data_IF_142865467709
#
_entry.id   IF_142865467709
#
_cell.length_a   1.000
_cell.length_b   1.000
_cell.length_c   1.000
_cell.angle_alpha   90.00
_cell.angle_beta   90.00
_cell.angle_gamma   90.00
#
_symmetry.space_group_name_H-M   'P 1'
#
loop_
_entity.id
_entity.type
_entity.pdbx_description
1 polymer ?
#
# COMPACT_ATOMS: atom_id res chain seq x y z
N UNK A 1 19.98 -4.27 -7.91
CA UNK A 1 19.57 -3.15 -7.32
C UNK A 1 20.15 -2.05 -8.24
N UNK A 2 19.19 -1.16 -8.82
CA UNK A 2 19.25 -0.39 -9.55
C UNK A 2 20.50 0.41 -9.61
N UNK A 3 20.93 1.46 -8.38
CA UNK A 3 22.16 1.80 -8.11
C UNK A 3 23.05 1.28 -7.05
N UNK A 4 24.39 0.70 -7.59
CA UNK A 4 25.15 -0.04 -6.68
C UNK A 4 25.89 1.16 -5.81
N UNK A 5 25.47 2.09 -5.76
CA UNK A 5 26.38 3.42 -5.24
C UNK A 5 25.77 4.89 -5.46
N UNK A 6 26.01 5.67 -4.04
CA UNK A 6 26.13 6.92 -4.06
C UNK A 6 26.42 7.48 -5.27
N UNK A 7 27.45 7.48 -5.57
CA UNK A 7 27.91 7.92 -6.92
C UNK A 7 27.02 8.13 -8.16
N UNK A 8 26.63 6.73 -8.34
CA UNK A 8 25.75 5.96 -9.40
C UNK A 8 24.26 6.82 -9.39
N UNK A 9 23.62 7.02 -8.50
CA UNK A 9 22.56 7.93 -8.13
C UNK A 9 22.74 9.22 -8.16
N UNK A 10 23.76 10.11 -8.24
CA UNK A 10 24.13 11.56 -8.03
C UNK A 10 24.19 11.72 -9.41
N UNK A 11 24.73 10.80 -10.00
CA UNK A 11 25.15 10.97 -11.77
C UNK A 11 23.97 10.48 -12.47
N UNK A 12 22.96 10.00 -12.24
CA UNK A 12 21.64 9.33 -12.96
C UNK A 12 21.38 10.52 -13.53
N UNK A 13 20.82 10.58 -14.48
CA UNK A 13 20.27 11.36 -15.51
C UNK A 13 18.40 11.73 -15.61
N UNK A 14 18.25 10.28 -15.32
CA UNK A 14 16.81 9.64 -14.62
C UNK A 14 16.41 9.24 -13.06
N UNK A 15 16.51 9.77 -11.97
CA UNK A 15 16.42 9.22 -10.95
C UNK A 15 15.08 7.67 -11.08
N UNK A 16 15.05 7.37 -10.20
CA UNK A 16 14.14 6.10 -10.29
C UNK A 16 13.55 5.29 -8.74
N UNK A 17 12.91 6.11 -7.88
CA UNK A 17 12.55 5.47 -6.24
C UNK A 17 11.33 5.07 -6.09
N UNK A 18 11.43 3.82 -5.30
CA UNK A 18 10.33 3.05 -4.85
C UNK A 18 10.35 3.47 -3.32
N UNK A 19 9.15 4.15 -2.55
CA UNK A 19 8.86 4.50 -1.46
C UNK A 19 8.27 2.99 -0.78
N UNK A 20 8.63 2.27 0.58
CA UNK A 20 7.87 1.07 0.90
C UNK A 20 7.88 1.28 2.51
N UNK A 21 7.12 0.62 3.21
CA UNK A 21 7.02 0.43 4.49
C UNK A 21 5.53 0.90 5.20
N UNK A 22 5.38 1.09 6.29
CA UNK A 22 3.80 1.08 7.13
C UNK A 22 3.05 2.32 6.89
N UNK A 23 1.60 2.32 7.04
CA UNK A 23 1.39 4.18 6.43
C UNK A 23 1.50 4.96 7.78
N UNK A 24 1.68 5.96 7.10
CA UNK A 24 1.74 7.56 8.34
C UNK A 24 3.34 7.65 8.49
N UNK A 25 4.40 6.53 7.48
CA UNK A 25 5.79 7.27 7.94
C UNK A 25 6.06 8.54 6.89
N UNK A 26 5.39 9.05 5.86
CA UNK A 26 5.88 10.29 5.37
C UNK A 26 5.81 9.52 3.68
N UNK A 27 5.57 8.70 3.14
CA UNK A 27 5.40 8.10 1.88
C UNK A 27 4.97 9.04 0.99
N UNK A 28 3.83 9.11 1.40
CA UNK A 28 2.86 9.92 0.13
C UNK A 28 3.46 11.19 0.66
N UNK A 29 3.63 12.39 1.70
CA UNK A 29 4.57 13.46 1.81
C UNK A 29 5.78 13.57 0.88
N UNK A 30 6.76 12.52 0.84
CA UNK A 30 7.74 12.49 0.57
C UNK A 30 7.44 12.95 -1.37
N UNK A 31 6.48 11.98 -1.69
CA UNK A 31 5.92 11.66 -3.36
C UNK A 31 5.46 13.31 -3.46
N UNK A 32 4.13 13.85 -3.13
CA UNK A 32 3.69 15.13 -3.20
C UNK A 32 5.15 15.69 -3.26
N UNK A 33 5.93 16.11 -2.44
CA UNK A 33 6.90 16.91 -2.32
C UNK A 33 7.58 16.68 -3.68
N UNK A 34 7.90 15.92 -4.14
CA UNK A 34 8.78 15.47 -5.37
C UNK A 34 8.02 15.80 -6.43
N UNK A 35 6.44 15.48 -6.35
CA UNK A 35 5.67 15.84 -7.47
C UNK A 35 5.65 17.25 -8.13
N UNK A 36 6.42 18.11 -6.88
CA UNK A 36 5.97 19.45 -7.48
C UNK A 36 8.00 20.10 -7.96
N UNK A 37 8.35 19.11 -8.03
CA UNK A 37 9.78 19.72 -8.39
C UNK A 37 10.66 18.68 -9.48
N UNK A 38 9.52 18.54 -10.30
CA UNK A 38 10.22 17.65 -11.72
C UNK A 38 10.18 16.15 -11.60
N UNK A 39 9.42 15.48 -10.75
CA UNK A 39 9.16 13.95 -10.35
C UNK A 39 7.67 13.47 -10.81
N UNK A 40 7.85 12.47 -11.80
CA UNK A 40 6.73 11.45 -11.72
C UNK A 40 5.82 10.79 -10.58
N UNK A 41 4.96 11.10 -9.89
CA UNK A 41 4.62 10.60 -8.71
C UNK A 41 3.64 9.87 -9.35
N UNK A 42 3.76 8.40 -9.04
CA UNK A 42 3.23 6.98 -9.26
C UNK A 42 2.19 6.29 -7.66
N UNK A 43 1.81 6.58 -7.77
CA UNK A 43 0.55 6.19 -6.37
C UNK A 43 0.28 4.69 -6.80
N UNK A 44 0.70 3.47 -5.96
CA UNK A 44 -0.19 2.28 -6.14
C UNK A 44 -1.33 2.18 -5.71
N UNK A 45 -1.77 2.59 -4.66
CA UNK A 45 -3.15 2.63 -3.63
C UNK A 45 -4.11 3.26 -4.71
N UNK A 46 -3.51 4.13 -5.41
CA UNK A 46 -4.25 4.90 -6.11
C UNK A 46 -4.54 4.51 -7.85
N UNK A 47 -3.56 3.17 -8.16
CA UNK A 47 -3.54 2.61 -9.05
C UNK A 47 -4.48 1.25 -8.95
N UNK A 48 -4.47 0.35 -7.92
CA UNK A 48 -5.07 -0.41 -6.95
C UNK A 48 -6.95 -0.07 -7.16
N UNK A 49 -6.78 1.43 -6.67
CA UNK A 49 -8.57 1.57 -6.58
C UNK A 49 -9.19 2.14 -8.05
N UNK A 50 -8.45 2.72 -9.03
CA UNK A 50 -9.19 3.15 -10.09
C UNK A 50 -8.80 2.46 -11.30
N UNK A 51 -7.56 1.83 -11.54
CA UNK A 51 -7.64 0.92 -12.98
C UNK A 51 -7.54 -0.87 -12.71
N UNK A 52 -7.61 -1.51 -11.41
CA UNK A 52 -7.53 -2.59 -11.26
C UNK A 52 -8.73 -3.07 -10.50
N UNK A 53 -9.14 -2.14 -9.92
CA UNK A 53 -10.60 -2.40 -8.34
C UNK A 53 -11.87 -1.49 -9.10
N UNK A 54 -11.52 -0.63 -9.99
CA UNK A 54 -12.41 0.59 -10.42
C UNK A 54 -13.73 -0.15 -10.65
N UNK A 55 -13.97 -0.97 -11.36
CA UNK A 55 -15.24 -1.38 -12.04
C UNK A 55 -15.90 -2.32 -10.67
N UNK A 56 -14.90 -2.98 -9.52
CA UNK A 56 -15.49 -3.95 -8.81
C UNK A 56 -16.19 -3.28 -7.70
N UNK A 57 -15.48 -1.47 -7.57
CA UNK A 57 -15.58 -0.49 -6.56
C UNK A 57 -17.49 -0.45 -7.14
N UNK A 58 -17.12 0.75 -8.14
CA UNK A 58 -18.39 0.44 -8.71
C UNK A 58 -19.47 0.02 -8.84
N UNK A 59 -19.47 -1.38 -9.58
CA UNK A 59 -20.20 -2.48 -9.25
C UNK A 59 -21.20 -2.63 -8.15
N UNK A 60 -19.90 -3.02 -6.66
CA UNK A 60 -20.69 -2.83 -5.36
C UNK A 60 -21.76 -1.17 -5.36
N UNK A 61 -20.92 -0.29 -5.34
CA UNK A 61 -22.01 1.28 -4.92
C UNK A 61 -23.46 0.60 -6.08
N UNK A 62 -23.65 0.41 -7.38
CA UNK A 62 -25.03 0.01 -8.54
C UNK A 62 -25.35 -0.76 -7.52
N UNK A 63 -24.74 -2.12 -7.12
CA UNK A 63 -25.68 -2.70 -5.69
C UNK A 63 -26.28 -2.25 -4.69
N UNK A 64 -25.57 -1.54 -3.97
CA UNK A 64 -26.24 -0.50 -3.27
C UNK A 64 -27.70 0.31 -3.65
N UNK A 65 -27.28 0.98 -4.68
CA UNK A 65 -28.48 1.93 -5.21
C UNK A 65 -29.43 1.26 -6.08
N UNK A 66 -29.07 -0.10 -6.13
CA UNK A 66 -30.57 -0.79 -6.51
C UNK A 66 -31.14 -0.95 -5.99
N UNK A 67 -30.76 -0.94 -4.42
CA UNK A 67 -31.60 -1.15 -2.98
C UNK A 67 -33.33 -0.31 -3.36
N UNK A 68 -32.38 0.59 -3.66
CA UNK A 68 -33.32 2.08 -3.54
C UNK A 68 -33.95 2.23 -4.29
N UNK A 69 -35.64 2.11 -4.70
CA UNK A 69 -36.58 2.21 -6.21
C UNK A 69 -36.15 3.15 -6.91
N UNK A 70 -35.80 4.69 -6.09
CA UNK A 70 -35.86 5.29 -6.94
C UNK A 70 -34.18 5.62 -8.02
N UNK A 71 -33.42 4.86 -7.17
CA UNK A 71 -32.11 5.13 -7.80
C UNK A 71 -32.13 3.68 -8.90
N UNK A 72 -32.67 2.75 -8.81
CA UNK A 72 -33.14 2.10 -9.36
C UNK A 72 -33.57 1.69 -10.58
N UNK A 73 -35.00 2.97 -11.17
CA UNK A 73 -35.45 3.48 -12.02
C UNK A 73 -34.77 4.21 -12.75
N UNK A 74 -33.92 4.94 -12.28
CA UNK A 74 -33.28 5.97 -12.64
C UNK A 74 -31.60 4.90 -13.44
N UNK A 75 -30.95 4.28 -12.94
CA UNK A 75 -30.03 3.04 -13.25
C UNK A 75 -30.37 2.58 -14.57
N UNK A 76 -31.67 1.99 -14.29
CA UNK A 76 -32.25 0.90 -15.75
C UNK A 76 -32.94 1.90 -16.52
N UNK A 77 -32.76 3.14 -16.40
CA UNK A 77 -33.70 4.14 -17.93
C UNK A 77 -31.94 4.88 -18.01
N UNK A 78 -30.79 4.44 -17.99
CA UNK A 78 -29.48 5.30 -17.94
C UNK A 78 -29.83 6.71 -17.54
N UNK A 79 -30.68 6.75 -16.69
CA UNK A 79 -30.65 8.55 -16.65
C UNK A 79 -29.79 9.10 -15.28
N UNK A 80 -29.14 7.44 -15.27
CA UNK A 80 -28.12 8.47 -13.81
C UNK A 80 -26.70 7.03 -14.23
N UNK A 81 -25.24 7.78 -13.81
CA UNK A 81 -24.83 6.53 -13.53
C UNK A 81 -24.01 6.53 -12.59
N UNK A 82 -22.86 5.56 -11.83
CA UNK A 82 -22.34 5.62 -10.84
C UNK A 82 -20.95 5.55 -10.62
N UNK A 83 -20.00 6.08 -10.31
CA UNK A 83 -18.70 6.03 -10.57
C UNK A 83 -17.82 6.80 -9.38
N UNK A 84 -16.97 6.17 -8.50
CA UNK A 84 -15.76 6.35 -7.84
C UNK A 84 -15.04 7.27 -7.87
N UNK A 85 -14.92 8.00 -6.99
CA UNK A 85 -13.80 9.52 -6.77
C UNK A 85 -12.57 9.45 -6.32
N UNK A 86 -11.73 8.31 -6.39
CA UNK A 86 -10.34 7.83 -6.06
C UNK A 86 -9.22 8.90 -6.63
N UNK A 87 -8.90 9.42 -5.70
CA UNK A 87 -7.76 10.83 -5.96
C UNK A 87 -6.68 10.00 -4.98
N UNK A 88 -5.54 10.33 -5.36
CA UNK A 88 -4.11 10.52 -4.07
C UNK A 88 -4.28 10.66 -2.56
N UNK A 89 -5.41 11.79 -2.37
CA UNK A 89 -5.66 11.73 -1.30
C UNK A 89 -7.06 11.62 -0.32
N UNK A 90 -7.40 10.50 -1.50
CA UNK A 90 -9.22 10.20 -0.82
C UNK A 90 -9.47 8.60 -1.48
N UNK A 91 -9.11 7.60 -0.93
CA UNK A 91 -8.85 6.38 -1.39
C UNK A 91 -10.17 5.44 -0.39
N UNK A 92 -11.00 6.53 -0.01
CA UNK A 92 -11.98 6.11 0.95
C UNK A 92 -13.17 4.89 -0.02
N UNK A 93 -13.46 5.32 -1.24
CA UNK A 93 -14.09 4.00 -2.35
C UNK A 93 -12.98 2.61 -1.84
N UNK A 94 -12.15 2.70 -2.36
CA UNK A 94 -11.57 1.61 -2.26
C UNK A 94 -11.46 0.63 -0.84
N UNK A 95 -11.05 1.67 0.27
CA UNK A 95 -11.48 0.72 1.89
C UNK A 95 -12.67 0.04 1.82
N UNK A 96 -14.14 1.07 1.57
CA UNK A 96 -15.48 1.27 1.81
C UNK A 96 -16.02 -0.56 0.64
N UNK A 97 -15.08 -0.76 -0.54
CA UNK A 97 -15.34 -1.95 -1.18
C UNK A 97 -14.88 -2.74 -0.41
N UNK A 98 -13.44 -2.83 0.41
CA UNK A 98 -12.81 -3.77 0.83
C UNK A 98 -13.66 -4.47 2.18
N UNK A 99 -14.25 -3.41 2.88
CA UNK A 99 -15.44 -3.90 3.74
C UNK A 99 -14.15 -4.29 5.00
N UNK A 100 -14.96 -4.93 6.22
CA UNK A 100 -14.21 -5.76 7.67
C UNK A 100 -15.48 -6.95 7.45
N UNK A 101 -14.44 -8.09 8.12
CA UNK A 101 -15.47 -9.44 8.14
C UNK A 101 -16.51 -9.16 9.71
N UNK A 102 -17.67 -10.23 9.61
CA UNK A 102 -18.03 -10.09 10.72
C UNK A 102 -20.21 -10.00 10.43
N UNK A 103 -20.28 -9.69 11.51
CA UNK A 103 -22.14 -9.49 11.38
C UNK A 103 -22.61 -8.23 10.00
N UNK A 104 -23.26 -8.73 9.14
CA UNK A 104 -23.85 -7.88 8.37
C UNK A 104 -25.01 -7.14 8.76
N UNK A 105 -25.49 -7.24 10.00
CA UNK A 105 -26.52 -6.24 10.37
C UNK A 105 -25.77 -5.20 11.37
N UNK A 106 -24.46 -5.20 11.72
CA UNK A 106 -23.30 -4.49 11.57
C UNK A 106 -22.33 -3.74 10.85
N UNK A 107 -22.69 -3.71 9.57
CA UNK A 107 -22.10 -3.43 8.58
C UNK A 107 -20.76 -4.22 7.84
N UNK A 108 -20.90 -5.48 8.94
CA UNK A 108 -19.53 -6.58 8.40
C UNK A 108 -20.09 -7.23 7.05
N UNK A 109 -19.04 -8.03 6.69
CA UNK A 109 -19.29 -8.97 5.24
C UNK A 109 -19.11 -10.29 5.85
N UNK A 110 -19.67 -11.25 4.80
CA UNK A 110 -19.69 -12.39 5.64
C UNK A 110 -18.38 -13.26 5.39
N UNK A 111 -17.70 -14.06 6.14
CA UNK A 111 -15.97 -14.26 5.77
C UNK A 111 -15.72 -14.40 4.25
N UNK A 112 -16.39 -15.19 3.79
CA UNK A 112 -16.29 -15.73 2.54
C UNK A 112 -16.24 -14.43 1.30
N UNK A 113 -17.16 -13.64 1.30
CA UNK A 113 -17.02 -12.52 0.35
C UNK A 113 -15.85 -11.59 0.97
N UNK A 114 -15.65 -11.58 1.95
CA UNK A 114 -14.59 -10.99 2.85
C UNK A 114 -13.20 -11.31 1.93
N UNK A 115 -13.01 -12.67 2.18
CA UNK A 115 -11.83 -13.50 1.78
C UNK A 115 -11.89 -13.02 0.37
N UNK A 116 -13.04 -13.33 -0.22
CA UNK A 116 -12.78 -13.02 -2.41
C UNK A 116 -12.25 -11.68 -2.41
N UNK A 117 -12.85 -10.66 -1.65
CA UNK A 117 -12.56 -8.81 -1.76
C UNK A 117 -11.02 -9.03 -1.74
N UNK A 118 -10.43 -9.75 -0.86
CA UNK A 118 -8.87 -9.62 -0.19
C UNK A 118 -8.10 -10.16 -1.63
N UNK A 119 -8.59 -11.23 -2.04
CA UNK A 119 -8.05 -11.72 -3.27
C UNK A 119 -7.99 -10.95 -4.22
N UNK A 120 -8.82 -10.46 -4.83
CA UNK A 120 -9.10 -9.35 -5.49
C UNK A 120 -8.40 -7.92 -5.37
N UNK A 121 -7.84 -7.63 -4.62
CA UNK A 121 -6.79 -6.47 -3.72
C UNK A 121 -5.21 -7.31 -3.90
N UNK A 122 -5.24 -8.43 -3.48
CA UNK A 122 -3.79 -8.71 -4.07
C UNK A 122 -3.47 -9.09 -5.37
N UNK A 123 -4.30 -9.30 -5.58
CA UNK A 123 -4.04 -9.08 -7.65
C UNK A 123 -4.00 -8.09 -8.61
N UNK A 124 -4.48 -6.92 -7.41
CA UNK A 124 -4.56 -5.90 -8.19
C UNK A 124 -3.46 -5.18 -7.47
N UNK A 125 -2.85 -5.49 -6.38
CA UNK A 125 -1.35 -4.75 -5.82
C UNK A 125 -0.49 -4.83 -6.63
N UNK A 126 -0.43 -6.33 -6.80
CA UNK A 126 0.84 -6.86 -7.42
C UNK A 126 0.60 -6.35 -9.00
N UNK A 127 -0.57 -6.17 -9.67
CA UNK A 127 -0.99 -5.77 -11.23
C UNK A 127 -0.21 -4.26 -10.81
N UNK A 128 -0.89 -3.32 -9.84
CA UNK A 128 -0.51 -2.01 -10.18
C UNK A 128 1.20 -2.26 -9.64
N UNK A 129 2.00 -2.55 -9.07
CA UNK A 129 3.40 -2.71 -8.52
C UNK A 129 4.53 -3.39 -10.18
N UNK A 130 3.90 -4.30 -10.99
CA UNK A 130 4.54 -4.09 -12.04
C UNK A 130 4.29 -3.49 -13.21
N UNK A 131 3.10 -2.60 -12.97
CA UNK A 131 2.69 -1.47 -14.14
C UNK A 131 3.62 -0.57 -13.75
N UNK A 132 3.68 -0.10 -12.30
CA UNK A 132 4.86 0.84 -12.38
C UNK A 132 6.14 0.93 -13.11
N UNK A 133 6.70 0.12 -13.06
CA UNK A 133 7.96 0.28 -14.60
C UNK A 133 7.59 0.93 -15.56
N UNK A 134 6.21 0.68 -16.53
CA UNK A 134 5.93 0.77 -17.27
C UNK A 134 5.63 2.57 -17.45
N UNK A 135 5.00 3.15 -16.53
CA UNK A 135 4.72 4.23 -16.26
C UNK A 135 5.74 4.93 -16.01
N UNK A 136 7.26 4.90 -15.93
CA UNK A 136 8.57 4.96 -15.82
C UNK A 136 8.74 5.83 -17.39
N UNK A 137 8.59 4.92 -18.58
CA UNK A 137 8.67 5.15 -19.97
C UNK A 137 7.50 6.30 -20.17
N UNK A 138 6.88 6.04 -20.02
CA UNK A 138 4.87 6.94 -19.95
C UNK A 138 5.70 8.33 -19.24
N UNK A 139 6.22 8.24 -18.45
CA UNK A 139 6.24 9.52 -17.64
C UNK A 139 7.66 10.39 -18.17
N UNK A 140 8.77 10.07 -19.23
CA UNK A 140 9.36 10.57 -19.93
C UNK A 140 8.96 10.79 -21.50
N UNK A 141 8.27 9.98 -21.76
CA UNK A 141 7.32 10.02 -23.19
C UNK A 141 6.71 11.04 -23.72
N UNK A 142 5.69 10.74 -22.63
CA UNK A 142 4.48 11.99 -22.42
C UNK A 142 4.59 13.11 -22.07
N UNK A 143 4.72 13.30 -20.71
CA UNK A 143 5.23 14.26 -19.81
C UNK A 143 6.60 14.90 -19.61
N UNK A 144 7.71 13.95 -20.33
CA UNK A 144 9.25 14.52 -20.06
C UNK A 144 9.57 14.79 -18.65
N UNK A 145 9.13 14.36 -17.73
CA UNK A 145 9.86 14.18 -16.69
C UNK A 145 10.89 13.24 -16.35
N UNK A 146 11.96 14.02 -15.93
CA UNK A 146 13.02 13.22 -15.90
C UNK A 146 13.32 12.28 -14.70
N UNK A 147 12.69 12.51 -13.96
CA UNK A 147 12.62 11.44 -12.34
C UNK A 147 11.70 10.61 -12.14
N UNK A 148 11.28 9.70 -11.32
CA UNK A 148 10.29 9.06 -10.47
C UNK A 148 10.04 8.71 -9.46
N UNK A 149 9.06 8.95 -9.08
CA UNK A 149 8.57 8.52 -7.75
C UNK A 149 7.71 7.36 -7.62
N UNK A 150 7.78 6.07 -6.90
CA UNK A 150 6.71 5.57 -6.90
C UNK A 150 6.50 5.38 -5.14
N UNK A 151 5.10 5.59 -4.33
CA UNK A 151 4.59 5.29 -3.06
C UNK A 151 3.96 4.01 -3.11
N UNK A 152 4.43 3.06 -2.53
CA UNK A 152 3.34 1.96 -2.31
C UNK A 152 2.43 1.88 -1.10
N UNK A 153 1.64 0.91 -0.94
CA UNK A 153 0.49 0.69 -0.05
C UNK A 153 1.65 0.38 0.83
N UNK A 154 0.92 0.13 2.36
CA UNK A 154 1.09 -0.16 3.38
C UNK A 154 1.54 -1.64 3.66
N UNK A 155 0.73 -2.19 2.81
CA UNK A 155 0.34 -3.90 2.03
C UNK A 155 1.52 -4.90 1.42
N UNK A 156 2.67 -3.88 0.69
CA UNK A 156 3.35 -4.49 -0.08
C UNK A 156 4.07 -5.60 0.32
N UNK A 157 4.73 -5.62 1.65
CA UNK A 157 4.92 -6.74 2.37
C UNK A 157 4.29 -7.92 1.90
N UNK A 158 2.99 -7.93 2.10
CA UNK A 158 1.49 -9.06 1.79
C UNK A 158 1.56 -10.16 0.78
N UNK A 159 2.10 -9.18 -0.46
CA UNK A 159 1.92 -9.87 -2.03
C UNK A 159 3.19 -10.15 -2.29
N UNK A 160 4.43 -10.12 -1.70
CA UNK A 160 5.93 -10.17 -2.42
C UNK A 160 6.27 -11.23 -1.53
N UNK A 161 7.66 -11.62 -1.61
CA UNK A 161 8.53 -12.30 -0.72
C UNK A 161 9.60 -12.40 -0.66
N UNK A 162 10.51 -10.99 0.29
CA UNK A 162 11.50 -10.46 0.06
C UNK A 162 12.63 -11.56 0.42
N UNK A 163 12.12 -12.66 1.24
CA UNK A 163 13.37 -13.57 1.81
C UNK A 163 13.40 -14.98 -0.20
N UNK A 164 12.59 -14.32 -0.64
CA UNK A 164 12.65 -15.48 -2.11
C UNK A 164 13.68 -14.88 -3.05
N UNK A 165 14.86 -14.53 -3.46
CA UNK A 165 15.67 -14.05 -4.19
C UNK A 165 15.13 -14.03 -5.96
N UNK A 166 14.52 -14.73 -6.18
CA UNK A 166 13.65 -14.86 -7.73
C UNK A 166 12.22 -14.62 -7.06
N UNK A 167 11.39 -13.74 -6.04
CA UNK A 167 10.70 -13.26 -6.31
C UNK A 167 9.70 -12.40 -7.54
N UNK A 168 8.99 -12.42 -8.52
CA UNK A 168 9.21 -11.82 -9.90
C UNK A 168 9.11 -10.32 -9.61
N UNK A 169 7.87 -10.15 -8.68
CA UNK A 169 7.30 -8.61 -8.79
C UNK A 169 9.07 -7.92 -8.46
N UNK A 170 9.25 -8.48 -7.10
CA UNK A 170 10.40 -7.43 -6.26
C UNK A 170 11.97 -7.74 -7.17
N UNK A 171 11.92 -8.70 -8.46
CA UNK A 171 12.96 -8.57 -9.44
C UNK A 171 12.75 -7.51 -10.22
N UNK A 172 11.67 -7.64 -10.53
CA UNK A 172 10.96 -6.50 -11.82
C UNK A 172 11.12 -5.09 -10.96
N UNK A 173 10.55 -4.89 -10.32
CA UNK A 173 10.81 -3.26 -9.55
C UNK A 173 11.85 -2.97 -9.43
N UNK A 174 13.13 -4.24 -8.75
CA UNK A 174 14.34 -3.77 -8.34
C UNK A 174 15.20 -3.27 -9.14
N UNK A 175 14.87 -3.60 -10.46
CA UNK A 175 15.49 -3.82 -11.60
C UNK A 175 15.95 -2.42 -12.28
N UNK A 176 14.53 -1.67 -12.05
CA UNK A 176 14.02 -0.30 -12.47
C UNK A 176 13.99 0.39 -11.60
N UNK A 177 13.60 0.06 -10.21
CA UNK A 177 13.51 1.28 -9.19
C UNK A 177 14.59 0.90 -8.02
N UNK A 178 15.26 2.20 -7.40
CA UNK A 178 15.34 1.79 -6.11
C UNK A 178 14.65 1.95 -5.30
N UNK A 179 14.89 0.46 -4.51
CA UNK A 179 13.72 0.46 -2.93
C UNK A 179 14.24 0.86 -2.10
N UNK A 180 13.31 1.52 -1.26
CA UNK A 180 13.67 2.55 -0.16
C UNK A 180 13.16 2.11 0.98
N UNK A 181 13.11 1.53 1.94
CA UNK A 181 12.33 1.09 3.03
C UNK A 181 12.55 2.32 3.93
N UNK A 182 10.98 3.33 4.25
CA UNK A 182 10.96 3.54 5.45
C UNK A 182 10.66 2.91 6.67
N UNK A 183 12.00 2.70 7.54
CA UNK A 183 11.58 2.32 8.80
C UNK A 183 10.63 3.03 9.93
N UNK A 184 9.60 2.68 10.66
CA UNK A 184 9.39 3.09 11.56
C UNK A 184 9.86 3.16 12.68
N UNK A 185 10.07 3.64 14.32
CA UNK A 185 10.02 3.31 15.42
C UNK A 185 8.85 2.16 16.31
N UNK A 186 8.96 1.87 17.43
CA UNK A 186 7.78 1.01 18.35
C UNK A 186 7.03 2.26 18.55
N UNK A 187 7.48 3.80 18.87
CA UNK A 187 6.68 5.21 19.15
C UNK A 187 5.47 5.64 17.96
N UNK A 188 6.31 5.31 16.82
CA UNK A 188 5.56 4.90 15.80
C UNK A 188 3.74 4.11 15.40
N UNK A 189 4.59 2.74 15.87
CA UNK A 189 3.48 1.45 15.70
C UNK A 189 2.46 1.59 16.96
N UNK A 190 2.87 2.10 17.87
CA UNK A 190 2.02 2.80 18.95
C UNK A 190 1.20 3.36 19.08
N UNK A 191 1.68 5.02 17.83
CA UNK A 191 0.59 5.20 17.47
C UNK A 191 -0.25 5.78 16.62
N UNK A 192 0.11 4.41 15.56
CA UNK A 192 -0.94 3.74 14.46
C UNK A 192 -1.92 3.42 15.12
N UNK A 193 -1.65 1.94 16.20
CA UNK A 193 -2.70 1.53 16.83
C UNK A 193 -4.07 2.26 17.33
N UNK A 194 -2.98 3.55 18.33
CA UNK A 194 -3.99 4.41 18.59
C UNK A 194 -5.10 5.09 17.80
N UNK A 195 -4.18 5.70 16.77
CA UNK A 195 -5.26 5.76 15.73
C UNK A 195 -6.44 5.21 15.29
N UNK A 196 -5.85 4.09 14.98
CA UNK A 196 -6.75 2.37 14.35
C UNK A 196 -7.63 2.39 15.14
N UNK A 197 -7.55 2.53 16.80
CA UNK A 197 -8.50 1.85 17.77
C UNK A 197 -9.54 3.14 17.87
N UNK A 198 -9.44 4.25 17.70
CA UNK A 198 -10.58 5.49 16.99
C UNK A 198 -11.03 5.05 16.35
N UNK A 199 -10.61 4.76 15.07
CA UNK A 199 -11.48 4.90 13.65
C UNK A 199 -10.44 3.42 12.74
N UNK A 200 -11.47 2.27 13.43
CA UNK A 200 -10.87 1.17 12.45
C UNK A 200 -11.66 1.08 11.29
N UNK A 201 -10.07 0.53 10.14
CA UNK A 201 -10.15 1.27 8.75
C UNK A 201 -9.99 -0.38 8.26
N UNK A 202 -10.61 -0.63 7.12
CA UNK A 202 -10.33 -1.71 6.21
C UNK A 202 -9.39 -1.77 5.86
N UNK A 203 -8.32 -3.10 6.28
CA UNK A 203 -6.80 -3.45 5.90
C UNK A 203 -7.10 -4.82 5.09
N UNK A 204 -6.21 -4.80 4.22
CA UNK A 204 -5.59 -5.83 3.86
C UNK A 204 -4.60 -6.86 4.56
N UNK A 205 -5.46 -8.44 4.40
CA UNK A 205 -4.73 -9.67 4.95
C UNK A 205 -4.09 -10.76 4.10
N UNK A 206 -3.41 -11.55 4.33
CA UNK A 206 -2.67 -12.42 3.91
C UNK A 206 -3.36 -13.64 4.22
N UNK A 207 -3.93 -14.62 3.62
CA UNK A 207 -5.11 -15.59 3.45
C UNK A 207 -4.83 -16.16 4.79
N UNK A 208 -3.40 -16.52 5.22
CA UNK A 208 -3.31 -17.75 6.41
C UNK A 208 -2.99 -16.90 7.68
N UNK A 209 -2.85 -15.55 7.23
CA UNK A 209 -2.54 -14.43 8.73
C UNK A 209 -4.31 -14.14 8.78
N UNK A 210 -4.97 -13.91 7.90
CA UNK A 210 -6.27 -13.32 8.32
C UNK A 210 -7.17 -15.02 9.01
N UNK A 211 -7.05 -15.68 8.48
CA UNK A 211 -7.44 -17.05 9.35
C UNK A 211 -7.13 -17.14 10.45
N UNK A 212 -5.45 -16.86 10.54
CA UNK A 212 -5.15 -17.42 11.85
C UNK A 212 -5.67 -16.96 13.19
N UNK A 213 -5.59 -15.42 12.78
CA UNK A 213 -6.13 -14.24 13.43
C UNK A 213 -7.70 -14.43 13.66
N UNK A 214 -8.91 -14.58 12.58
CA UNK A 214 -9.91 -14.94 12.60
C UNK A 214 -10.37 -15.90 13.65
N UNK A 215 -9.80 -17.32 13.60
CA UNK A 215 -9.97 -18.47 14.64
C UNK A 215 -9.36 -18.03 15.96
N UNK A 216 -8.55 -17.16 16.30
CA UNK A 216 -7.79 -16.57 17.44
C UNK A 216 -9.17 -15.74 18.29
N UNK A 217 -9.46 -14.74 17.11
CA UNK A 217 -10.76 -13.88 17.52
C UNK A 217 -11.93 -15.04 18.18
N UNK A 218 -12.12 -15.58 17.48
CA UNK A 218 -13.39 -16.46 17.63
C UNK A 218 -13.33 -17.33 18.64
N UNK A 219 -12.09 -17.82 18.89
CA UNK A 219 -12.17 -18.74 20.25
C UNK A 219 -11.96 -18.19 21.58
N UNK A 220 -11.24 -16.62 21.35
CA UNK A 220 -11.30 -15.39 22.43
C UNK A 220 -12.87 -15.60 22.80
N UNK A 221 -13.51 -14.83 22.36
CA UNK A 221 -14.70 -14.23 22.21
C UNK A 221 -15.88 -14.93 22.47
N UNK A 222 -15.82 -16.58 21.83
CA UNK A 222 -16.86 -17.79 22.17
C UNK A 222 -17.96 -17.61 21.52
N UNK A 223 -17.97 -16.60 20.00
CA UNK A 223 -18.92 -16.39 19.59
C UNK A 223 -18.74 -17.55 17.74
N UNK A 224 -19.99 -17.37 17.37
CA UNK A 224 -19.63 -18.03 15.89
C UNK A 224 -19.58 -16.90 14.99
N UNK A 225 -18.81 -16.99 13.85
CA UNK A 225 -18.54 -16.44 12.86
C UNK A 225 -19.80 -15.01 12.44
N UNK A 226 -21.06 -15.36 12.48
CA UNK A 226 -22.19 -14.23 11.97
C UNK A 226 -22.23 -13.52 12.80
N UNK A 227 -21.62 -13.52 14.28
CA UNK A 227 -21.95 -12.64 15.41
C UNK A 227 -20.69 -12.08 16.14
N UNK A 228 -19.51 -11.68 14.99
CA UNK A 228 -18.65 -10.58 15.29
C UNK A 228 -18.88 -9.43 14.78
N UNK A 229 -18.53 -8.80 16.14
CA UNK A 229 -18.66 -7.40 15.58
C UNK A 229 -17.38 -6.82 14.45
N UNK A 230 -17.45 -6.31 13.94
CA UNK A 230 -16.49 -6.10 12.44
C UNK A 230 -15.58 -5.06 13.14
N UNK A 231 -15.53 -4.20 13.92
CA UNK A 231 -14.96 -3.29 14.07
C UNK A 231 -13.77 -3.33 15.58
N UNK A 232 -14.23 -4.37 16.32
CA UNK A 232 -13.88 -5.24 17.18
C UNK A 232 -12.78 -6.44 17.05
N UNK A 233 -13.21 -6.81 15.68
CA UNK A 233 -12.35 -8.31 14.88
C UNK A 233 -11.27 -6.89 14.63
N UNK A 234 -11.30 -6.01 14.01
CA UNK A 234 -10.16 -4.94 13.12
C UNK A 234 -9.20 -4.53 13.98
N UNK A 235 -9.99 -4.19 15.43
CA UNK A 235 -9.04 -3.72 16.42
C UNK A 235 -8.10 -4.99 17.31
N UNK A 236 -8.28 -5.84 17.28
CA UNK A 236 -8.32 -7.21 17.84
C UNK A 236 -6.74 -7.68 17.10
N UNK A 237 -7.17 -7.86 15.64
CA UNK A 237 -6.00 -7.99 14.70
C UNK A 237 -4.95 -6.99 14.84
N UNK A 238 -5.29 -5.52 14.26
CA UNK A 238 -4.36 -4.49 13.72
C UNK A 238 -2.71 -4.48 13.99
N UNK A 239 -3.13 -4.55 15.95
CA UNK A 239 -1.65 -5.15 16.20
C UNK A 239 -0.96 -5.77 15.91
N UNK A 240 -0.97 -7.12 15.43
CA UNK A 240 -0.80 -8.25 15.20
C UNK A 240 -0.27 -8.46 13.80
N UNK A 241 -1.33 -7.42 12.94
CA UNK A 241 -0.81 -7.26 11.94
C UNK A 241 0.81 -6.32 11.46
N UNK A 242 0.69 -5.46 12.31
CA UNK A 242 1.66 -4.89 12.18
C UNK A 242 3.08 -5.38 12.55
N UNK A 243 2.64 -6.15 13.47
CA UNK A 243 4.02 -7.51 14.08
C UNK A 243 4.52 -8.19 13.54
N UNK A 244 3.18 -9.15 12.20
CA UNK A 244 3.60 -9.51 11.50
C UNK A 244 4.62 -9.00 9.99
N UNK A 245 4.06 -8.03 10.06
CA UNK A 245 4.63 -7.09 8.76
C UNK A 245 5.92 -6.52 8.42
N UNK A 246 6.72 -6.74 10.10
CA UNK A 246 7.78 -5.76 10.38
C UNK A 246 8.86 -6.88 9.63
N UNK A 247 9.14 -7.95 10.02
CA UNK A 247 9.92 -9.05 9.38
C UNK A 247 9.83 -9.20 8.07
N UNK A 248 8.88 -8.65 7.53
CA UNK A 248 8.94 -8.94 5.69
C UNK A 248 9.50 -7.55 5.14
N UNK A 249 9.05 -6.27 5.83
CA UNK A 249 9.66 -5.29 5.63
C UNK A 249 11.46 -5.36 5.62
N UNK A 250 11.67 -5.76 6.58
CA UNK A 250 12.52 -5.99 6.63
C UNK A 250 13.89 -7.17 5.42
N UNK A 251 12.86 -8.37 5.38
CA UNK A 251 13.34 -8.60 4.27
C UNK A 251 13.07 -7.90 2.70
N UNK A 252 12.23 -7.06 2.17
CA UNK A 252 12.32 -6.42 1.69
C UNK A 252 13.35 -5.23 1.38
N UNK A 253 14.05 -4.87 2.65
CA UNK A 253 15.02 -3.61 2.65
C UNK A 253 15.89 -4.30 2.18
N UNK A 254 16.61 -5.45 2.06
CA UNK A 254 17.60 -6.64 1.36
C UNK A 254 17.63 -6.01 -0.34
N UNK A 255 16.69 -5.84 -0.46
CA UNK A 255 16.08 -5.33 -2.09
C UNK A 255 16.70 -4.16 -2.58
N UNK A 256 17.06 -3.10 -1.12
CA UNK A 256 17.22 -1.56 -1.96
C UNK A 256 17.77 -1.06 -0.39
N UNK A 257 17.44 0.03 0.01
CA UNK A 257 17.95 0.90 0.84
C UNK A 257 17.35 0.78 2.45
N UNK A 258 17.40 1.16 3.48
CA UNK A 258 16.78 1.72 4.84
C UNK A 258 17.08 3.36 4.83
N UNK A 259 16.25 4.30 5.12
CA UNK A 259 15.96 5.35 5.41
C UNK A 259 14.89 5.11 7.56
N UNK A 260 15.09 6.11 8.30
CA UNK A 260 14.16 6.10 9.29
C UNK A 260 13.00 7.06 9.29
N UNK A 261 12.14 6.94 10.01
CA UNK A 261 10.96 8.20 9.96
C UNK A 261 11.72 9.18 10.30
N UNK A 262 12.42 9.56 11.29
CA UNK A 262 12.81 10.58 12.05
C UNK A 262 14.12 11.35 10.64
N UNK A 263 14.73 10.20 10.13
CA UNK A 263 15.22 11.25 8.79
C UNK A 263 14.23 11.79 7.76
N UNK A 264 13.27 11.10 7.69
CA UNK A 264 12.12 11.72 5.78
C UNK A 264 11.34 12.59 6.95
N UNK A 265 11.29 12.70 8.55
CA UNK A 265 10.48 14.04 9.08
C UNK A 265 11.21 15.06 8.02
N UNK A 266 12.95 15.11 8.24
CA UNK A 266 13.79 16.18 8.37
C UNK A 266 13.92 16.59 7.00
N UNK A 267 13.02 15.74 5.92
CA UNK A 267 13.59 16.27 4.66
C UNK A 267 12.20 17.53 4.51
N UNK A 268 12.79 18.82 3.50
CA UNK A 268 12.24 19.55 3.32
C UNK A 268 12.52 20.35 2.04
N UNK A 269 13.32 19.65 1.22
CA UNK A 269 13.23 19.81 -0.37
C UNK A 269 13.62 18.68 -0.82
N UNK A 270 13.54 18.90 -2.18
CA UNK A 270 13.96 17.34 -3.03
C UNK A 270 16.08 17.89 -3.17
N UNK A 271 16.29 18.17 -2.56
CA UNK A 271 18.08 18.21 -2.31
C UNK A 271 17.99 17.64 -1.10
N UNK A 272 17.79 17.55 0.17
CA UNK A 272 17.29 16.40 1.24
C UNK A 272 17.00 15.56 1.13
N UNK A 273 16.00 15.66 0.19
CA UNK A 273 15.63 13.86 -0.57
C UNK A 273 17.03 13.14 -1.08
N UNK A 274 17.42 13.80 -2.19
CA UNK A 274 18.82 13.06 -2.68
C UNK A 274 19.68 13.22 -1.40
N UNK A 275 19.96 13.86 -0.51
CA UNK A 275 21.12 13.30 0.24
C UNK A 275 20.59 12.61 1.40
N UNK A 276 19.59 12.62 1.35
CA UNK A 276 19.28 11.63 2.37
C UNK A 276 19.25 9.84 1.57
N UNK A 277 18.89 9.76 0.35
CA UNK A 277 18.86 8.75 -0.77
C UNK A 277 20.87 8.17 -0.49
N UNK A 278 21.32 9.52 -0.83
CA UNK A 278 23.06 9.13 -0.67
C UNK A 278 23.40 8.73 0.14
N UNK A 279 22.98 8.89 1.39
CA UNK A 279 23.39 8.70 2.89
C UNK A 279 23.06 6.98 3.50
N UNK A 280 21.82 6.97 2.22
CA UNK A 280 21.41 5.30 2.72
C UNK A 280 22.08 4.78 1.88
N UNK A 281 22.85 4.88 0.35
CA UNK A 281 23.65 4.02 -0.50
C UNK A 281 24.64 3.94 0.07
N UNK A 282 25.38 4.82 0.55
CA UNK A 282 26.76 5.03 1.87
C UNK A 282 26.84 4.20 2.67
N UNK A 283 25.61 4.34 3.53
CA UNK A 283 25.65 3.30 4.70
C UNK A 283 25.51 1.65 4.51
N UNK A 284 24.05 1.27 3.20
CA UNK A 284 24.10 -0.11 2.62
C UNK A 284 25.82 -0.72 1.89
N UNK A 285 26.29 0.10 1.62
CA UNK A 285 28.18 0.10 0.98
C UNK A 285 29.20 -0.36 1.93
N UNK A 286 28.67 0.65 3.29
CA UNK A 286 29.78 -0.19 4.47
C UNK A 286 29.24 -1.14 5.16
N UNK A 287 28.44 -1.30 5.19
CA UNK A 287 27.59 -2.76 6.18
C UNK A 287 27.79 -4.09 5.15
N UNK A 288 28.72 -4.99 4.94
CA UNK A 288 28.56 -5.54 4.19
C UNK A 288 27.02 -7.02 4.68
N UNK A 289 26.52 -7.20 5.67
CA UNK A 289 25.90 -7.85 5.60
C UNK A 289 24.28 -7.79 4.80
N UNK A 290 24.51 -6.79 4.60
CA UNK A 290 23.13 -5.93 3.80
C UNK A 290 23.28 -5.68 2.16
N UNK A 291 24.49 -6.69 1.63
CA UNK A 291 25.12 -6.73 0.11
C UNK A 291 24.71 -8.45 -0.55
N UNK A 292 24.26 -8.97 0.49
CA UNK A 292 24.29 -10.27 0.30
C UNK A 292 23.02 -10.86 0.19
#
# INVERSE_FOLDING_TARGET
MLYQSAQDYRKAAHKQVLLFGMSGLGKTYLSNMMRGSGWFHYSVDYHIGTRYMGEYIADNFKREAMKVPLLRELLMTDSVYIASNITFENLAPLSTYLGKPGDPAKGGLALGEYQRRQAQHAKAEVAAMLDSTRFIARAQDIYAYPHFICDTSGSICEVVNGDDPKDPVLQEISDHLLLVWIKGSDAHREELCRRFDRAPKPMYYRPEFLMQVWDEYLAQEGKGPDAVDPDAFLRFGYARLLDSRQPRYEAMARWGVTVTAEEVAGVASPADFDALITRALDRRAADPTLTA
#
